data_IF_345356825509
#
_entry.id   IF_345356825509
#
_cell.length_a   1.000
_cell.length_b   1.000
_cell.length_c   1.000
_cell.angle_alpha   90.00
_cell.angle_beta   90.00
_cell.angle_gamma   90.00
#
_symmetry.space_group_name_H-M   'P 1'
#
loop_
_entity.id
_entity.type
_entity.pdbx_description
1 polymer ?
#
# COMPACT_ATOMS: atom_id res chain seq x y z
N UNK A 1 25.38 0.77 -11.10
CA UNK A 1 23.25 0.81 -11.06
C UNK A 1 23.28 1.57 -10.19
N UNK A 2 21.82 2.78 -10.51
CA UNK A 2 21.22 3.75 -9.65
C UNK A 2 20.50 3.14 -8.92
N UNK A 3 21.14 3.21 -7.05
CA UNK A 3 20.51 2.73 -6.07
C UNK A 3 20.13 3.51 -5.10
N UNK A 4 18.88 4.10 -4.27
CA UNK A 4 18.80 5.08 -3.44
C UNK A 4 18.47 4.16 -2.19
N UNK A 5 18.35 4.81 -0.80
CA UNK A 5 18.49 3.89 0.33
C UNK A 5 17.33 5.10 1.26
N UNK A 6 16.49 4.59 1.45
CA UNK A 6 15.69 5.69 2.44
C UNK A 6 15.26 5.14 4.23
N UNK A 7 16.14 4.91 4.79
CA UNK A 7 16.22 4.75 5.87
C UNK A 7 14.90 5.59 7.19
N UNK A 8 14.54 4.26 7.33
CA UNK A 8 13.02 4.48 8.57
C UNK A 8 13.68 4.37 9.82
N UNK A 9 13.79 5.51 10.61
CA UNK A 9 13.79 5.50 11.77
C UNK A 9 12.76 5.91 13.16
N UNK A 10 12.70 4.65 13.59
CA UNK A 10 11.49 4.47 14.96
C UNK A 10 12.27 4.21 16.19
N UNK A 11 11.62 4.66 17.03
CA UNK A 11 11.97 4.25 18.41
C UNK A 11 12.68 3.20 19.06
N UNK A 12 12.60 2.16 18.19
CA UNK A 12 13.18 0.59 18.47
C UNK A 12 13.53 -0.08 17.21
N UNK A 13 13.48 0.42 16.75
CA UNK A 13 13.66 -0.28 14.81
C UNK A 13 13.91 0.92 14.24
N UNK A 14 15.07 0.50 13.33
CA UNK A 14 15.93 0.84 12.15
C UNK A 14 16.07 -0.05 11.03
N UNK A 15 15.36 0.64 10.08
CA UNK A 15 15.51 -0.44 8.83
C UNK A 15 15.91 0.15 7.43
N UNK A 16 16.40 -0.41 6.28
CA UNK A 16 16.47 0.70 5.25
C UNK A 16 15.88 -0.26 4.31
N UNK A 17 15.10 0.98 3.02
CA UNK A 17 14.54 0.65 2.03
C UNK A 17 15.46 0.60 0.91
N UNK A 18 15.51 0.03 0.26
CA UNK A 18 16.49 -0.27 -0.98
C UNK A 18 15.88 0.08 -2.09
N UNK A 19 16.20 0.72 -2.72
CA UNK A 19 15.08 1.11 -4.32
C UNK A 19 16.12 1.25 -5.48
N UNK A 20 16.12 0.48 -6.75
CA UNK A 20 16.71 0.53 -7.45
C UNK A 20 16.27 -0.89 -8.44
N UNK A 21 17.12 -1.05 -9.80
CA UNK A 21 17.17 -2.22 -10.72
C UNK A 21 18.35 -2.84 -10.21
N UNK A 22 17.47 -4.51 -10.96
CA UNK A 22 18.32 -5.57 -10.60
C UNK A 22 18.30 -6.15 -8.99
N UNK A 23 17.78 -5.50 -8.13
CA UNK A 23 18.12 -5.76 -6.45
C UNK A 23 17.29 -7.01 -6.32
N UNK A 24 16.98 -7.93 -7.17
CA UNK A 24 16.07 -9.51 -6.97
C UNK A 24 17.45 -10.45 -7.59
N UNK A 25 18.05 -10.04 -8.17
CA UNK A 25 19.61 -10.30 -8.44
C UNK A 25 20.93 -10.34 -7.78
N UNK A 26 20.27 -9.38 -6.77
CA UNK A 26 21.48 -8.81 -5.79
C UNK A 26 21.66 -9.19 -4.17
N UNK A 27 20.41 -9.94 -4.10
CA UNK A 27 19.00 -9.75 -2.80
C UNK A 27 20.30 -10.47 -2.10
N UNK A 28 20.96 -11.41 -2.68
CA UNK A 28 21.87 -12.23 -1.35
C UNK A 28 22.55 -11.34 -0.92
N UNK A 29 23.44 -10.24 -1.42
CA UNK A 29 24.03 -9.41 -0.82
C UNK A 29 24.02 -8.13 0.21
N UNK A 30 22.53 -8.20 0.15
CA UNK A 30 21.44 -7.08 0.88
C UNK A 30 21.03 -8.17 2.07
N UNK A 31 20.31 -9.12 2.02
CA UNK A 31 19.75 -10.16 3.00
C UNK A 31 21.06 -10.44 3.86
N UNK A 32 22.34 -10.22 3.52
CA UNK A 32 23.37 -11.15 4.17
C UNK A 32 23.88 -9.98 5.26
N UNK A 33 23.66 -8.49 4.20
CA UNK A 33 24.43 -7.24 4.87
C UNK A 33 23.40 -6.78 6.58
N UNK A 34 21.37 -7.10 5.67
CA UNK A 34 20.81 -6.62 7.15
C UNK A 34 20.53 -7.49 7.76
N UNK A 35 20.99 -9.00 8.00
CA UNK A 35 20.53 -9.80 8.63
C UNK A 35 21.65 -9.87 9.88
N UNK A 36 22.68 -9.03 9.13
CA UNK A 36 23.86 -8.97 10.47
C UNK A 36 24.58 -10.05 11.19
N UNK A 37 24.42 -11.33 10.70
CA UNK A 37 25.17 -12.62 11.15
C UNK A 37 26.90 -12.31 12.30
N UNK A 38 26.82 -11.72 13.42
CA UNK A 38 27.83 -11.51 13.71
C UNK A 38 29.11 -12.66 14.03
N UNK A 39 28.87 -13.99 13.44
CA UNK A 39 29.36 -14.88 13.21
C UNK A 39 29.38 -15.44 11.53
N UNK A 40 30.05 -15.66 10.92
CA UNK A 40 30.20 -16.43 9.75
C UNK A 40 30.51 -17.68 9.38
N UNK A 41 29.44 -18.20 10.77
CA UNK A 41 29.04 -19.91 10.86
C UNK A 41 27.98 -20.20 10.19
N UNK A 42 27.16 -19.30 10.61
CA UNK A 42 25.33 -19.51 11.07
C UNK A 42 24.73 -19.34 9.55
N UNK A 43 24.39 -20.81 8.96
CA UNK A 43 23.65 -20.73 7.91
C UNK A 43 21.95 -20.11 7.64
N UNK A 44 22.09 -19.16 7.08
CA UNK A 44 21.42 -18.08 6.45
C UNK A 44 19.85 -19.08 5.80
N UNK A 45 18.67 -19.22 6.75
CA UNK A 45 17.49 -20.13 6.11
C UNK A 45 16.20 -19.07 6.06
N UNK A 46 15.90 -19.26 4.84
CA UNK A 46 14.44 -18.48 4.32
C UNK A 46 13.30 -19.36 4.16
N UNK A 47 12.33 -18.65 4.38
CA UNK A 47 10.69 -18.99 4.00
C UNK A 47 10.58 -17.51 2.90
N UNK A 48 10.29 -18.44 2.09
CA UNK A 48 9.87 -17.56 0.69
C UNK A 48 8.32 -17.50 0.74
N UNK A 49 7.39 -16.32 1.50
CA UNK A 49 5.87 -16.40 0.81
C UNK A 49 5.28 -15.56 -0.27
N UNK A 50 5.06 -15.92 -1.10
CA UNK A 50 4.37 -15.50 -2.69
C UNK A 50 3.02 -15.58 -3.01
N UNK A 51 2.37 -15.02 -4.24
CA UNK A 51 1.21 -15.29 -4.80
C UNK A 51 1.78 -16.41 -5.94
N UNK A 52 0.93 -16.90 -6.40
CA UNK A 52 0.98 -17.95 -8.02
C UNK A 52 1.37 -16.89 -9.24
N UNK A 53 1.06 -15.42 -9.26
CA UNK A 53 1.44 -14.79 -9.89
C UNK A 53 2.84 -14.63 -10.67
N UNK A 54 3.52 -13.97 -8.99
CA UNK A 54 4.87 -13.45 -8.51
C UNK A 54 5.84 -14.64 -8.62
N UNK A 55 4.88 -15.61 -8.28
CA UNK A 55 5.69 -17.19 -8.40
C UNK A 55 6.30 -17.33 -9.57
N UNK A 56 5.39 -16.99 -10.55
CA UNK A 56 5.29 -17.57 -12.04
C UNK A 56 6.92 -16.38 -12.89
N UNK A 57 7.16 -15.09 -12.58
CA UNK A 57 7.91 -14.52 -12.88
C UNK A 57 8.74 -14.34 -12.12
N UNK A 58 9.27 -14.33 -11.10
CA UNK A 58 10.38 -13.47 -10.00
C UNK A 58 10.73 -14.14 -9.32
N UNK A 59 10.32 -15.93 -8.50
CA UNK A 59 10.56 -16.55 -7.91
C UNK A 59 12.02 -17.71 -8.36
N UNK A 60 11.53 -18.44 -9.18
CA UNK A 60 12.99 -18.54 -9.33
C UNK A 60 14.20 -18.29 -9.76
N UNK A 61 14.01 -16.88 -10.37
CA UNK A 61 15.32 -16.04 -10.13
C UNK A 61 15.62 -15.71 -8.66
N UNK A 62 14.95 -15.75 -7.93
CA UNK A 62 15.16 -15.51 -6.31
C UNK A 62 15.75 -16.66 -6.13
N UNK A 63 15.14 -17.76 -6.03
CA UNK A 63 16.03 -19.18 -5.47
C UNK A 63 16.69 -19.28 -5.75
N UNK A 64 16.85 -19.29 -7.59
CA UNK A 64 18.67 -19.57 -8.30
C UNK A 64 19.66 -18.86 -7.48
N UNK A 65 19.23 -17.89 -7.08
CA UNK A 65 20.82 -16.80 -6.49
C UNK A 65 20.73 -16.91 -5.69
N UNK A 66 19.82 -17.40 -4.50
CA UNK A 66 20.07 -17.84 -3.20
C UNK A 66 20.78 -19.22 -3.06
N UNK A 67 20.38 -19.95 -3.83
CA UNK A 67 21.27 -21.70 -3.69
C UNK A 67 22.67 -21.58 -4.92
N UNK A 68 22.83 -20.42 -5.10
CA UNK A 68 24.03 -20.14 -5.77
C UNK A 68 25.01 -20.04 -4.63
N UNK A 69 24.31 -19.37 -3.94
CA UNK A 69 25.27 -19.25 -2.16
C UNK A 69 24.98 -19.83 -1.25
N UNK A 70 24.07 -20.95 -1.26
CA UNK A 70 23.82 -21.99 -0.44
C UNK A 70 22.98 -21.59 1.08
N UNK A 71 22.30 -20.60 0.39
CA UNK A 71 21.13 -20.30 1.31
C UNK A 71 19.97 -21.32 1.16
N UNK A 72 19.42 -21.82 2.27
CA UNK A 72 18.10 -22.94 2.30
C UNK A 72 17.13 -21.99 1.99
N UNK A 73 16.54 -22.45 1.16
CA UNK A 73 14.92 -21.77 1.05
C UNK A 73 14.04 -22.40 1.19
N UNK A 74 12.59 -22.06 1.24
CA UNK A 74 11.30 -22.98 1.57
C UNK A 74 10.46 -22.10 1.21
N UNK A 75 9.68 -22.39 -0.64
CA UNK A 75 8.78 -21.23 -1.35
C UNK A 75 7.70 -21.75 -0.79
N UNK A 76 6.85 -20.80 -0.28
CA UNK A 76 5.58 -21.30 0.40
C UNK A 76 4.50 -20.25 -1.09
N UNK A 77 4.08 -21.00 -2.03
CA UNK A 77 2.94 -20.21 -2.87
C UNK A 77 1.47 -20.71 -2.54
N UNK A 78 1.11 -19.30 -2.47
CA UNK A 78 -0.62 -18.93 -2.48
C UNK A 78 -1.69 -18.72 -3.28
N UNK A 79 -2.60 -18.44 -3.21
CA UNK A 79 -4.00 -18.31 -4.54
C UNK A 79 -3.14 -16.16 -4.99
N UNK A 80 -3.53 -15.72 -5.88
CA UNK A 80 -3.54 -14.41 -5.92
C UNK A 80 -4.63 -13.73 -5.66
N UNK A 81 -4.68 -12.75 -5.23
CA UNK A 81 -5.80 -11.95 -4.74
C UNK A 81 -5.84 -11.81 -3.01
N UNK A 82 -6.53 -10.81 -2.78
CA UNK A 82 -7.27 -10.00 -1.61
C UNK A 82 -7.57 -11.37 -0.48
N UNK A 83 -8.34 -12.73 -1.43
CA UNK A 83 -8.63 -13.88 -0.20
C UNK A 83 -7.95 -14.43 0.20
N UNK A 84 -6.67 -14.60 -0.33
CA UNK A 84 -5.57 -14.93 0.48
C UNK A 84 -5.04 -14.12 1.75
N UNK A 85 -5.65 -13.32 2.01
CA UNK A 85 -5.75 -12.77 3.85
C UNK A 85 -6.68 -13.12 4.27
N UNK A 86 -6.80 -14.07 4.96
CA UNK A 86 -7.58 -15.00 5.55
C UNK A 86 -6.81 -15.87 6.48
N UNK A 87 -7.42 -16.62 7.50
CA UNK A 87 -7.07 -17.53 8.77
C UNK A 87 -6.73 -18.88 7.92
N UNK A 88 -7.30 -19.11 7.09
CA UNK A 88 -6.98 -20.44 6.48
C UNK A 88 -5.67 -20.45 6.01
N UNK A 89 -5.50 -19.26 4.68
CA UNK A 89 -3.83 -19.53 4.42
C UNK A 89 -2.67 -18.78 5.63
N UNK A 90 -3.40 -18.16 6.38
CA UNK A 90 -2.22 -17.74 7.12
C UNK A 90 -1.58 -19.20 8.16
N UNK A 91 -2.85 -19.81 8.29
CA UNK A 91 -2.82 -21.41 8.98
C UNK A 91 -1.79 -22.33 8.40
N UNK A 92 -1.70 -22.19 7.02
CA UNK A 92 -1.45 -22.83 6.20
C UNK A 92 0.01 -22.34 5.66
N UNK A 93 0.50 -21.33 5.95
CA UNK A 93 1.46 -20.52 5.84
C UNK A 93 2.72 -20.74 6.96
N UNK A 94 2.29 -20.92 8.11
CA UNK A 94 2.61 -20.91 9.14
C UNK A 94 2.86 -22.13 9.35
N UNK A 95 1.84 -23.78 8.91
CA UNK A 95 2.34 -25.19 8.90
C UNK A 95 3.40 -25.50 8.27
N UNK A 96 3.55 -25.30 7.29
CA UNK A 96 4.90 -25.21 6.01
C UNK A 96 6.03 -24.65 6.83
N UNK A 97 6.57 -24.02 7.59
CA UNK A 97 7.05 -23.01 8.17
C UNK A 97 7.32 -23.97 9.23
N UNK A 98 6.79 -24.57 9.85
CA UNK A 98 7.14 -25.23 11.08
C UNK A 98 7.39 -27.00 10.66
N UNK A 99 6.77 -26.82 9.61
CA UNK A 99 7.13 -28.78 8.87
C UNK A 99 8.54 -28.12 8.48
N UNK A 100 8.79 -27.06 7.53
CA UNK A 100 10.49 -26.84 7.36
C UNK A 100 11.64 -26.84 8.79
N UNK A 101 11.02 -27.10 9.67
CA UNK A 101 11.33 -26.65 10.88
C UNK A 101 12.96 -25.33 10.80
N UNK A 102 11.89 -24.33 10.63
CA UNK A 102 12.82 -23.01 10.98
C UNK A 102 12.54 -22.33 11.97
N UNK A 103 13.72 -21.99 12.86
CA UNK A 103 13.86 -20.87 14.02
C UNK A 103 14.05 -19.52 13.97
N UNK A 104 13.90 -19.45 15.24
CA UNK A 104 13.22 -18.10 15.64
C UNK A 104 14.57 -16.69 14.80
N UNK A 105 15.73 -17.11 14.57
CA UNK A 105 16.59 -16.72 13.75
C UNK A 105 16.77 -16.74 12.41
N UNK A 106 15.54 -17.71 11.59
CA UNK A 106 15.63 -17.55 10.78
C UNK A 106 14.93 -16.75 9.85
N UNK A 107 14.75 -16.39 9.00
CA UNK A 107 13.81 -15.23 8.38
C UNK A 107 12.55 -15.39 7.06
N UNK A 108 11.40 -15.11 7.31
CA UNK A 108 10.25 -14.73 6.11
C UNK A 108 10.87 -13.82 4.94
N UNK A 109 11.03 -14.31 3.61
CA UNK A 109 10.40 -13.33 2.49
C UNK A 109 9.27 -13.20 2.58
N UNK A 110 8.47 -12.24 2.30
CA UNK A 110 7.53 -11.21 1.49
C UNK A 110 8.30 -11.13 0.31
N UNK A 111 7.65 -12.10 -0.82
CA UNK A 111 7.68 -11.44 -2.22
C UNK A 111 6.25 -11.02 -3.00
N UNK A 112 5.67 -9.85 -3.10
CA UNK A 112 4.29 -9.94 -3.68
C UNK A 112 3.95 -8.80 -3.55
N UNK A 113 2.90 -8.37 -3.75
CA UNK A 113 2.22 -7.08 -3.58
C UNK A 113 1.70 -6.44 -1.79
N UNK A 114 0.81 -5.97 -1.74
CA UNK A 114 0.59 -6.01 -0.60
C UNK A 114 -0.25 -6.91 0.11
N UNK A 115 -1.02 -7.42 -0.24
CA UNK A 115 -1.19 -8.71 -0.11
C UNK A 115 -0.15 -9.94 0.66
N UNK A 116 0.32 -10.88 0.24
CA UNK A 116 1.91 -11.00 0.54
C UNK A 116 2.66 -10.10 1.26
N UNK A 117 2.31 -8.85 1.51
CA UNK A 117 3.27 -8.28 2.24
C UNK A 117 2.63 -8.47 3.71
N UNK A 118 1.68 -8.16 3.78
CA UNK A 118 0.71 -8.24 4.75
C UNK A 118 0.12 -10.00 5.86
N UNK A 119 0.13 -10.78 4.68
CA UNK A 119 -0.04 -12.19 5.41
C UNK A 119 1.31 -12.53 5.61
N UNK A 120 2.52 -12.27 5.28
CA UNK A 120 3.58 -12.76 5.37
C UNK A 120 4.26 -12.09 6.55
N UNK A 121 4.40 -10.71 6.93
CA UNK A 121 4.54 -10.38 7.62
C UNK A 121 3.53 -10.11 8.87
N UNK A 122 2.80 -11.24 8.77
CA UNK A 122 1.99 -11.33 10.49
C UNK A 122 2.06 -12.55 10.94
N UNK A 123 2.26 -13.53 9.51
CA UNK A 123 2.87 -14.52 9.97
C UNK A 123 4.12 -14.62 10.76
N UNK A 124 5.26 -13.62 10.08
CA UNK A 124 6.44 -13.38 10.65
C UNK A 124 6.46 -13.22 12.10
N UNK A 125 5.39 -11.84 12.77
CA UNK A 125 4.87 -11.84 13.79
C UNK A 125 4.91 -12.36 15.05
N UNK A 126 4.42 -13.89 14.88
CA UNK A 126 3.26 -14.31 15.45
C UNK A 126 3.98 -15.80 15.24
N UNK A 127 4.11 -16.24 14.59
CA UNK A 127 5.24 -17.66 14.40
C UNK A 127 6.45 -17.31 15.44
N UNK A 128 7.05 -18.86 16.06
CA UNK A 128 7.82 -18.46 17.26
C UNK A 128 7.81 -17.40 18.59
N UNK A 129 6.51 -15.81 17.95
CA UNK A 129 6.83 -14.94 18.98
C UNK A 129 7.37 -13.80 18.22
N UNK A 130 7.45 -14.19 16.93
CA UNK A 130 8.38 -13.22 16.16
C UNK A 130 9.60 -13.63 15.44
N UNK A 131 9.52 -13.65 13.82
CA UNK A 131 10.83 -14.09 13.01
C UNK A 131 11.34 -12.94 12.56
N UNK A 132 12.51 -13.09 11.79
CA UNK A 132 12.71 -11.88 10.78
C UNK A 132 12.24 -11.70 9.67
N UNK A 133 11.66 -10.64 8.98
CA UNK A 133 11.16 -10.67 8.34
C UNK A 133 11.76 -9.31 7.16
N UNK A 134 11.71 -9.52 5.60
CA UNK A 134 12.53 -9.33 4.62
C UNK A 134 11.27 -8.46 3.76
N UNK A 135 11.11 -7.05 3.13
CA UNK A 135 10.00 -7.37 2.62
C UNK A 135 10.21 -7.36 0.83
N UNK A 136 10.10 -7.77 0.07
CA UNK A 136 10.32 -7.67 -1.35
C UNK A 136 9.28 -7.47 -2.05
N UNK A 137 8.42 -6.04 -2.31
CA UNK A 137 7.53 -5.45 -2.81
C UNK A 137 7.56 -5.38 -4.49
N UNK A 138 6.45 -6.09 -5.10
CA UNK A 138 6.76 -6.33 -6.28
C UNK A 138 5.57 -5.19 -7.08
N UNK A 139 4.70 -4.57 -6.28
CA UNK A 139 3.80 -4.15 -7.37
C UNK A 139 4.08 -2.54 -6.60
N UNK A 140 3.90 -1.00 -7.26
CA UNK A 140 4.29 -0.12 -7.12
C UNK A 140 3.61 0.36 -5.89
N UNK A 141 2.55 0.19 -5.57
CA UNK A 141 2.17 -0.17 -4.28
C UNK A 141 2.46 -0.59 -2.99
N UNK A 142 2.64 -1.57 -2.82
CA UNK A 142 3.85 -2.22 -2.03
C UNK A 142 5.05 -1.81 -1.79
N UNK A 143 5.49 -0.74 -2.80
CA UNK A 143 6.67 -0.44 -2.92
C UNK A 143 6.76 1.04 -1.96
N UNK A 144 5.32 1.72 -2.15
CA UNK A 144 6.01 3.45 -1.71
C UNK A 144 4.94 3.01 -0.30
N UNK A 145 4.24 2.24 -0.39
CA UNK A 145 3.26 2.07 0.42
C UNK A 145 3.01 1.09 1.74
N UNK A 146 2.05 -0.32 1.24
CA UNK A 146 2.41 -1.40 2.37
C UNK A 146 3.62 -1.85 2.97
N UNK A 147 4.76 -1.57 2.30
CA UNK A 147 5.86 -1.91 2.71
C UNK A 147 6.53 -1.12 3.72
N UNK A 148 6.46 -0.04 4.20
CA UNK A 148 6.65 0.80 4.90
C UNK A 148 5.90 0.94 5.90
N UNK A 149 6.11 1.19 7.13
CA UNK A 149 5.68 1.19 9.15
C UNK A 149 4.61 0.52 9.17
N UNK A 150 5.56 -1.16 8.75
CA UNK A 150 4.95 -1.92 9.77
C UNK A 150 3.36 -2.55 9.95
N UNK A 151 2.46 -1.99 9.32
CA UNK A 151 1.28 -2.87 9.44
C UNK A 151 1.25 -3.96 8.55
N UNK A 152 0.89 -5.05 10.01
CA UNK A 152 0.48 -6.30 8.97
C UNK A 152 -0.79 -7.00 9.44
N UNK A 153 -1.10 -7.90 8.74
CA UNK A 153 -2.84 -8.95 8.68
C UNK A 153 -3.29 -9.33 8.07
N UNK A 154 -4.49 -9.72 8.51
CA UNK A 154 -5.33 -10.27 7.66
C UNK A 154 -7.10 -10.05 7.37
N UNK A 155 -7.50 -10.03 6.70
CA UNK A 155 -8.65 -10.12 6.69
C UNK A 155 -9.75 -11.11 7.66
N UNK A 156 -10.97 -10.32 8.36
CA UNK A 156 -12.24 -11.54 8.55
C UNK A 156 -13.58 -11.53 7.38
N UNK A 157 -14.74 -11.87 8.11
CA UNK A 157 -15.86 -11.38 7.68
C UNK A 157 -16.79 -10.70 8.13
N UNK A 158 -15.73 -9.63 9.37
CA UNK A 158 -16.17 -8.46 9.57
C UNK A 158 -16.03 -7.09 9.01
N UNK A 159 -14.69 -7.72 8.25
CA UNK A 159 -13.88 -6.55 7.43
C UNK A 159 -12.34 -6.79 6.90
N UNK A 160 -11.50 -5.78 6.29
CA UNK A 160 -10.62 -5.80 6.51
C UNK A 160 -9.68 -5.54 7.51
N UNK A 161 -8.20 -5.90 6.99
CA UNK A 161 -7.39 -5.75 8.33
C UNK A 161 -7.56 -5.10 9.73
N UNK A 162 -8.55 -6.01 10.07
CA UNK A 162 -9.28 -6.02 11.33
C UNK A 162 -7.73 -7.18 11.90
N UNK A 163 -7.51 -7.99 12.12
CA UNK A 163 -6.67 -8.57 12.64
C UNK A 163 -5.18 -8.61 12.06
N UNK A 164 -4.23 -8.36 12.99
CA UNK A 164 -2.78 -7.93 12.27
C UNK A 164 -2.19 -7.72 13.78
N UNK A 165 -0.63 -7.22 13.01
CA UNK A 165 0.55 -6.58 14.03
C UNK A 165 0.70 -5.23 13.74
N UNK A 166 1.55 -4.17 14.67
CA UNK A 166 2.61 -3.89 13.87
C UNK A 166 4.00 -4.81 14.16
N UNK A 167 4.83 -5.13 12.72
CA UNK A 167 5.86 -5.53 13.00
C UNK A 167 6.67 -5.13 12.15
N UNK A 168 7.63 -4.28 12.26
CA UNK A 168 8.84 -4.26 11.32
C UNK A 168 9.67 -4.89 10.56
N UNK A 169 9.86 -4.54 9.13
CA UNK A 169 11.13 -5.46 8.52
C UNK A 169 12.37 -5.34 8.93
N UNK A 170 13.14 -6.01 8.30
CA UNK A 170 15.19 -5.83 8.92
C UNK A 170 15.56 -5.72 7.53
N UNK A 171 14.42 -5.14 6.41
CA UNK A 171 14.67 -3.97 5.52
C UNK A 171 13.70 -4.13 4.36
N UNK A 172 13.47 -3.50 3.48
CA UNK A 172 12.68 -3.31 2.26
C UNK A 172 13.56 -3.21 0.98
N UNK A 173 13.62 -4.16 0.36
CA UNK A 173 14.29 -4.52 -1.14
C UNK A 173 13.40 -4.22 -2.29
N UNK A 174 12.95 -2.85 -2.79
CA UNK A 174 12.14 -2.52 -4.13
C UNK A 174 13.11 -2.14 -5.45
N UNK A 175 12.77 -3.62 -5.80
CA UNK A 175 13.26 -3.72 -7.28
C UNK A 175 12.44 -3.07 -8.34
N UNK A 176 12.94 -2.20 -9.20
CA UNK A 176 11.85 -1.57 -9.98
C UNK A 176 11.82 -2.61 -10.97
N UNK A 177 12.66 -3.29 -11.77
CA UNK A 177 12.43 -4.26 -12.62
C UNK A 177 11.09 -5.50 -12.88
N UNK A 178 11.06 -5.50 -11.35
CA UNK A 178 9.53 -6.76 -10.87
C UNK A 178 8.26 -5.77 -11.62
N UNK A 179 8.19 -4.88 -11.62
CA UNK A 179 7.26 -3.62 -12.28
C UNK A 179 7.01 -3.52 -13.71
N UNK A 180 7.98 -4.40 -14.68
CA UNK A 180 7.86 -4.40 -15.97
C UNK A 180 6.90 -5.87 -16.24
N UNK A 181 6.30 -6.38 -14.98
CA UNK A 181 5.46 -8.08 -15.61
C UNK A 181 3.73 -7.20 -14.55
N UNK A 182 4.09 -5.72 -14.16
CA UNK A 182 3.00 -5.36 -13.40
C UNK A 182 2.22 -5.14 -14.20
N UNK A 183 0.77 -5.66 -14.38
CA UNK A 183 -0.79 -5.19 -15.48
C UNK A 183 -0.41 -3.37 -15.19
N UNK A 184 -0.25 -3.13 -16.52
CA UNK A 184 -0.47 -1.32 -16.29
C UNK A 184 -1.73 -0.83 -15.53
N UNK A 185 -3.27 -1.11 -15.47
CA UNK A 185 -4.03 -0.61 -14.34
C UNK A 185 -3.63 -0.91 -12.88
N UNK A 186 -2.43 -1.67 -12.49
CA UNK A 186 -2.33 -2.22 -11.36
C UNK A 186 -1.03 -1.08 -11.01
N UNK A 187 -0.63 -0.66 -12.20
CA UNK A 187 0.64 0.11 -12.02
C UNK A 187 0.22 1.78 -11.28
N UNK A 188 -0.64 2.22 -12.14
CA UNK A 188 -1.80 3.10 -12.64
C UNK A 188 -2.64 3.49 -10.83
N UNK A 189 -2.82 2.04 -10.42
CA UNK A 189 -3.55 1.85 -9.29
C UNK A 189 -2.75 2.47 -8.28
N UNK A 190 -1.13 2.19 -8.14
CA UNK A 190 -0.20 2.20 -7.66
C UNK A 190 0.22 4.03 -7.40
N UNK A 191 0.04 4.06 -8.46
CA UNK A 191 0.68 6.08 -8.77
C UNK A 191 -0.69 6.88 -8.24
N UNK A 192 -1.99 6.12 -7.87
CA UNK A 192 -2.82 7.37 -7.33
C UNK A 192 -2.08 7.67 -5.79
N UNK A 193 -1.88 6.88 -5.18
CA UNK A 193 -1.24 6.65 -3.81
C UNK A 193 0.30 7.23 -3.93
N UNK A 194 0.92 7.57 -4.84
CA UNK A 194 1.95 8.25 -5.43
C UNK A 194 1.61 9.68 -5.23
N UNK A 195 0.61 9.77 -6.14
CA UNK A 195 -0.19 11.44 -6.32
C UNK A 195 -0.71 11.83 -4.90
N UNK A 196 -1.39 10.78 -4.15
CA UNK A 196 -1.90 11.17 -2.64
C UNK A 196 -0.76 12.37 -1.64
N UNK A 197 0.61 11.64 -1.51
CA UNK A 197 1.44 11.77 -0.90
C UNK A 197 1.56 13.48 -1.14
N UNK A 198 1.66 13.79 -2.17
CA UNK A 198 1.55 15.38 -3.18
C UNK A 198 0.66 16.37 -2.73
N UNK A 199 -0.85 15.87 -2.62
CA UNK A 199 -1.94 16.04 -2.05
C UNK A 199 -2.14 16.04 -0.78
N UNK A 200 -1.29 15.66 0.30
CA UNK A 200 -1.27 15.71 1.86
C UNK A 200 -1.02 16.87 2.04
N UNK A 201 0.42 16.93 2.31
CA UNK A 201 1.45 17.90 2.60
C UNK A 201 3.14 18.09 1.69
N UNK A 202 2.71 17.67 0.72
CA UNK A 202 3.71 17.80 -0.13
C UNK A 202 3.44 18.34 -1.61
N UNK A 203 3.10 19.69 -1.97
CA UNK A 203 3.10 20.18 -2.93
C UNK A 203 3.86 20.31 -4.27
N UNK A 204 4.94 20.19 -3.69
CA UNK A 204 5.97 20.14 -4.98
C UNK A 204 5.85 19.28 -5.34
N UNK A 205 6.01 17.84 -4.75
CA UNK A 205 6.02 16.19 -4.95
C UNK A 205 4.57 16.32 -6.43
N UNK A 206 3.46 16.68 -6.11
CA UNK A 206 3.00 16.81 -6.73
C UNK A 206 2.77 17.49 -8.29
N UNK A 207 3.32 18.64 -8.02
CA UNK A 207 3.83 19.42 -9.10
C UNK A 207 4.83 18.75 -9.87
N UNK A 208 5.81 18.44 -9.17
CA UNK A 208 7.16 17.34 -10.15
C UNK A 208 6.44 16.16 -10.83
N UNK A 209 5.44 15.45 -10.35
CA UNK A 209 4.46 14.05 -10.58
C UNK A 209 3.98 14.90 -12.01
N UNK A 210 3.11 16.25 -11.92
CA UNK A 210 2.96 16.47 -13.48
C UNK A 210 3.65 16.88 -14.46
N UNK A 211 5.00 17.03 -13.79
CA UNK A 211 5.90 17.22 -15.26
C UNK A 211 6.45 16.26 -15.40
N UNK A 212 6.84 15.08 -14.66
CA UNK A 212 7.51 14.06 -14.86
C UNK A 212 6.55 12.33 -15.03
N UNK A 213 5.61 12.62 -15.13
CA UNK A 213 4.77 11.11 -15.16
C UNK A 213 5.10 10.12 -15.92
N UNK A 214 5.18 10.73 -17.04
CA UNK A 214 6.15 9.68 -18.69
C UNK A 214 7.28 9.07 -17.98
N UNK A 215 8.01 9.92 -17.47
CA UNK A 215 9.14 9.16 -16.88
C UNK A 215 9.46 8.43 -15.39
N UNK A 216 8.40 8.70 -14.86
CA UNK A 216 7.80 7.47 -13.65
C UNK A 216 7.30 6.24 -14.21
N UNK A 217 6.14 6.21 -15.10
CA UNK A 217 5.88 5.37 -16.14
C UNK A 217 6.83 4.48 -16.66
N UNK A 218 8.22 5.17 -17.11
CA UNK A 218 9.17 4.67 -17.87
C UNK A 218 9.92 4.07 -16.86
N UNK A 219 10.89 2.58 -17.09
CA UNK A 219 11.90 2.05 -16.15
C UNK A 219 12.93 3.23 -16.48
N UNK A 220 13.42 3.32 -15.24
CA UNK A 220 14.90 4.46 -14.78
C UNK A 220 15.04 5.43 -13.87
N UNK A 221 15.83 6.20 -13.32
CA UNK A 221 16.29 7.05 -12.73
C UNK A 221 14.92 7.69 -12.11
N UNK A 222 13.93 7.89 -12.89
CA UNK A 222 12.79 9.05 -12.67
C UNK A 222 12.03 8.06 -12.01
N UNK A 223 11.53 6.86 -12.25
CA UNK A 223 11.01 5.43 -11.43
C UNK A 223 11.59 6.06 -9.90
N UNK A 224 12.62 5.65 -10.00
CA UNK A 224 13.59 5.47 -8.50
C UNK A 224 13.48 6.38 -7.46
N UNK A 225 13.51 7.56 -8.09
CA UNK A 225 13.49 8.86 -7.45
C UNK A 225 12.00 9.13 -7.20
N UNK A 226 10.92 8.85 -7.65
CA UNK A 226 9.46 8.77 -7.48
C UNK A 226 9.22 8.14 -6.05
N UNK A 227 9.57 6.77 -6.26
CA UNK A 227 9.55 5.91 -5.24
C UNK A 227 10.10 6.08 -4.10
N UNK A 228 11.56 6.67 -3.91
CA UNK A 228 12.25 6.74 -2.57
C UNK A 228 11.48 8.22 -2.16
N UNK A 229 11.20 9.22 -2.71
CA UNK A 229 10.11 9.96 -2.62
C UNK A 229 8.97 9.88 -1.67
N UNK A 230 8.38 9.14 -2.38
CA UNK A 230 6.93 8.66 -1.80
C UNK A 230 7.51 7.76 -0.25
N UNK A 231 8.41 6.62 -0.49
CA UNK A 231 9.22 6.16 0.56
C UNK A 231 9.30 7.04 1.80
N UNK A 232 9.94 8.29 1.73
CA UNK A 232 10.66 8.93 2.66
C UNK A 232 9.37 9.98 3.10
N UNK A 233 8.65 10.24 2.38
CA UNK A 233 6.98 11.20 3.22
C UNK A 233 6.77 9.84 4.08
N UNK A 234 6.49 8.84 3.30
CA UNK A 234 6.21 7.80 4.76
C UNK A 234 5.95 7.48 5.86
N UNK A 235 7.73 7.58 5.56
CA UNK A 235 9.00 7.53 6.66
C UNK A 235 8.92 8.59 7.80
N UNK A 236 8.72 9.47 6.97
CA UNK A 236 9.01 10.71 8.20
C UNK A 236 7.59 10.75 8.76
N UNK A 237 6.17 10.48 7.84
CA UNK A 237 4.67 10.42 8.83
C UNK A 237 4.96 9.34 10.44
N UNK A 238 5.07 8.16 9.62
CA UNK A 238 5.33 6.75 10.10
C UNK A 238 6.21 7.26 11.54
N UNK A 239 7.67 7.84 11.77
CA UNK A 239 8.39 7.81 12.97
C UNK A 239 7.74 8.95 13.31
N UNK A 240 7.13 9.60 13.52
CA UNK A 240 6.13 10.65 14.13
C UNK A 240 4.92 10.06 14.71
N UNK A 241 4.41 8.97 14.07
CA UNK A 241 2.86 8.61 14.53
C UNK A 241 3.02 6.89 14.14
N UNK A 242 4.08 6.56 14.79
CA UNK A 242 3.80 5.10 14.32
C UNK A 242 3.07 4.37 14.41
N UNK A 243 2.15 4.26 15.37
CA UNK A 243 0.88 3.47 15.87
C UNK A 243 -0.59 4.47 15.92
N UNK A 244 -0.95 5.78 14.66
CA UNK A 244 -1.71 5.78 13.77
C UNK A 244 -2.99 6.81 14.98
N UNK A 245 -2.59 7.16 15.76
CA UNK A 245 -3.11 8.18 16.87
C UNK A 245 -3.42 9.46 16.61
N UNK A 246 -2.31 10.06 15.49
CA UNK A 246 -2.56 11.57 15.29
C UNK A 246 -2.43 11.64 13.35
N UNK A 247 -0.91 12.41 13.21
CA UNK A 247 -0.97 12.98 11.78
C UNK A 247 -1.00 11.91 10.85
N UNK A 248 -0.53 10.80 11.41
CA UNK A 248 -0.61 9.06 9.92
C UNK A 248 -2.16 8.86 9.73
N UNK A 249 -2.58 9.58 10.31
CA UNK A 249 -4.59 9.61 9.72
C UNK A 249 -4.68 10.34 8.30
N UNK A 250 -3.86 11.24 8.02
CA UNK A 250 -3.51 11.88 6.98
C UNK A 250 -3.44 11.65 5.92
N UNK A 251 -2.86 10.29 6.06
CA UNK A 251 -2.50 9.43 4.77
C UNK A 251 -3.61 8.42 4.38
N UNK A 252 -4.82 8.56 5.09
CA UNK A 252 -6.50 8.32 4.71
C UNK A 252 -7.09 9.40 3.76
N UNK A 253 -6.62 10.28 3.01
CA UNK A 253 -7.25 11.32 2.20
C UNK A 253 -7.80 10.14 1.32
N UNK A 254 -9.18 10.44 1.19
CA UNK A 254 -9.61 9.62 -0.04
C UNK A 254 -10.02 8.34 0.52
N UNK A 255 -9.75 7.44 1.50
CA UNK A 255 -9.92 6.61 1.64
C UNK A 255 -11.09 6.48 2.58
N UNK A 256 -11.72 7.15 3.09
CA UNK A 256 -13.40 6.92 3.64
C UNK A 256 -14.35 6.75 2.28
N UNK A 257 -14.00 7.46 1.45
CA UNK A 257 -14.80 7.19 0.16
C UNK A 257 -14.54 6.28 -0.91
N UNK A 258 -13.35 6.08 -0.38
CA UNK A 258 -12.24 4.81 -1.32
C UNK A 258 -13.10 3.64 -0.74
N UNK A 259 -12.63 3.40 0.58
CA UNK A 259 -13.09 2.57 0.72
C UNK A 259 -14.92 1.84 0.84
N UNK A 260 -15.57 3.17 1.08
CA UNK A 260 -17.06 3.12 0.54
C UNK A 260 -17.46 2.14 -1.39
N UNK A 261 -16.42 2.86 -1.91
CA UNK A 261 -16.72 2.48 -3.20
C UNK A 261 -16.15 0.71 -3.19
N UNK A 262 -14.92 0.77 -2.95
CA UNK A 262 -14.68 -0.86 -2.71
C UNK A 262 -15.49 -2.16 -2.08
N UNK A 263 -16.46 -1.71 -0.52
CA UNK A 263 -17.76 -1.87 -0.17
C UNK A 263 -18.93 -2.29 -1.40
N UNK A 264 -19.21 -1.00 -1.98
CA UNK A 264 -19.83 -1.17 -2.64
C UNK A 264 -20.46 -1.95 -4.46
N UNK A 265 -18.78 -2.11 -4.42
CA UNK A 265 -18.51 -3.15 -5.25
C UNK A 265 -18.14 -4.57 -5.28
N UNK A 266 -18.57 -4.70 -3.50
CA UNK A 266 -18.36 -6.01 -3.37
C UNK A 266 -16.43 -6.57 -3.57
N UNK A 267 -16.01 -6.03 -3.38
CA UNK A 267 -14.60 -5.98 -3.35
C UNK A 267 -14.11 -6.74 -4.85
N UNK A 268 -15.19 -6.63 -5.80
CA UNK A 268 -14.57 -7.15 -7.11
C UNK A 268 -13.63 -6.38 -8.02
N UNK A 269 -12.73 -6.89 -8.06
CA UNK A 269 -11.68 -6.57 -8.87
C UNK A 269 -11.64 -6.17 -10.33
N UNK A 270 -12.83 -6.89 -11.00
CA UNK A 270 -13.18 -6.13 -12.44
C UNK A 270 -13.63 -5.24 -12.47
N UNK A 271 -14.10 -4.96 -11.35
CA UNK A 271 -15.22 -3.59 -11.70
C UNK A 271 -14.08 -2.54 -10.66
N UNK A 272 -13.77 -2.45 -9.73
CA UNK A 272 -12.60 -1.13 -9.21
C UNK A 272 -11.37 -2.37 -8.15
N UNK A 273 -10.15 -1.36 -8.07
CA UNK A 273 -9.09 -2.03 -7.64
C UNK A 273 -8.79 -0.80 -6.51
N UNK A 274 -8.26 -0.86 -5.37
CA UNK A 274 -8.05 -0.23 -4.33
C UNK A 274 -7.56 1.41 -4.47
N UNK A 275 -6.36 1.62 -5.87
CA UNK A 275 -5.77 2.72 -5.77
C UNK A 275 -6.83 2.67 -7.14
N UNK A 276 -7.30 2.75 -7.71
CA UNK A 276 -8.86 3.32 -8.78
C UNK A 276 -9.36 4.06 -7.64
N UNK A 277 -9.96 3.52 -6.93
CA UNK A 277 -10.86 3.98 -5.44
C UNK A 277 -10.49 4.58 -4.82
N UNK A 278 -9.62 4.57 -4.66
CA UNK A 278 -8.43 6.02 -3.55
C UNK A 278 -8.83 7.08 -4.91
N UNK A 279 -8.45 7.12 -6.26
CA UNK A 279 -8.20 8.37 -6.89
C UNK A 279 -9.92 8.81 -6.98
N UNK A 280 -11.19 8.42 -6.94
CA UNK A 280 -12.20 8.40 -7.38
C UNK A 280 -12.17 9.39 -5.63
N UNK A 281 -12.09 8.36 -4.52
CA UNK A 281 -12.34 8.99 -3.18
C UNK A 281 -11.46 10.67 -3.01
N UNK A 282 -10.12 10.44 -3.32
CA UNK A 282 -9.57 11.47 -3.85
C UNK A 282 -10.14 12.70 -3.66
N UNK A 283 -10.71 12.72 -5.10
CA UNK A 283 -11.33 13.65 -6.13
C UNK A 283 -12.83 14.24 -5.14
N UNK A 284 -13.43 13.21 -4.77
CA UNK A 284 -14.35 13.17 -3.93
C UNK A 284 -14.49 14.13 -2.44
N UNK A 285 -13.48 13.62 -2.17
CA UNK A 285 -12.59 14.69 -0.72
C UNK A 285 -12.49 15.87 -1.41
N UNK A 286 -11.54 16.01 -2.28
CA UNK A 286 -11.66 17.70 -2.55
C UNK A 286 -12.84 18.26 -2.95
N UNK A 287 -13.72 17.63 -3.88
CA UNK A 287 -15.22 17.85 -4.63
C UNK A 287 -15.82 18.61 -2.69
N UNK A 288 -15.94 17.55 -1.86
CA UNK A 288 -16.79 17.54 -0.87
C UNK A 288 -16.09 18.90 -0.17
N UNK A 289 -15.08 19.06 -0.21
CA UNK A 289 -14.13 20.54 0.42
C UNK A 289 -14.33 21.23 0.49
N UNK A 290 -14.72 21.81 -1.53
CA UNK A 290 -15.25 22.59 -2.17
C UNK A 290 -16.77 22.96 -1.79
N UNK A 291 -17.74 22.04 -2.15
CA UNK A 291 -18.90 22.44 -0.84
C UNK A 291 -18.80 23.10 0.16
N UNK A 292 -18.00 22.45 1.17
CA UNK A 292 -17.84 23.25 2.37
C UNK A 292 -16.85 24.44 2.13
N UNK A 293 -16.53 25.25 0.66
CA UNK A 293 -16.18 26.28 0.73
C UNK A 293 -14.18 26.65 1.40
N UNK A 294 -14.03 25.66 1.28
CA UNK A 294 -12.64 25.01 2.33
C UNK A 294 -11.65 25.14 1.05
N UNK A 295 -11.71 25.04 -0.47
CA UNK A 295 -10.62 25.26 -1.58
C UNK A 295 -11.10 25.92 -2.51
N UNK A 296 -10.47 26.07 -3.48
CA UNK A 296 -10.29 26.93 -4.64
C UNK A 296 -10.98 25.70 -5.63
N UNK A 297 -11.95 25.85 -6.44
CA UNK A 297 -12.44 24.90 -7.52
C UNK A 297 -11.10 24.08 -8.39
N UNK A 298 -10.67 25.26 -8.68
CA UNK A 298 -9.27 25.05 -9.64
C UNK A 298 -8.54 24.27 -9.69
N UNK A 299 -8.31 24.00 -7.63
CA UNK A 299 -7.01 22.68 -7.68
C UNK A 299 -7.88 21.38 -7.73
N UNK A 300 -9.16 21.19 -7.71
CA UNK A 300 -9.51 19.81 -7.59
C UNK A 300 -9.75 20.04 -9.26
N UNK A 301 -10.22 20.28 -10.01
CA UNK A 301 -10.01 20.32 -11.62
C UNK A 301 -8.61 20.25 -12.14
N UNK A 302 -7.53 20.24 -11.53
CA UNK A 302 -5.81 20.47 -11.77
C UNK A 302 -5.64 18.85 -11.72
N UNK A 303 -6.16 18.42 -10.46
CA UNK A 303 -6.19 17.01 -9.56
C UNK A 303 -6.91 15.82 -10.93
N UNK A 304 -7.93 16.17 -10.61
CA UNK A 304 -9.17 15.91 -11.77
C UNK A 304 -8.49 15.59 -13.01
N UNK A 305 -7.87 16.36 -13.79
CA UNK A 305 -7.27 16.68 -14.95
C UNK A 305 -5.89 15.27 -15.07
N UNK A 306 -4.90 15.53 -13.23
CA UNK A 306 -3.49 14.78 -13.96
C UNK A 306 -4.42 13.23 -13.67
N UNK A 307 -5.26 12.78 -12.72
CA UNK A 307 -5.37 11.54 -12.76
C UNK A 307 -6.09 11.01 -14.16
N UNK A 308 -7.27 11.84 -14.77
CA UNK A 308 -7.52 11.24 -16.48
C UNK A 308 -6.58 11.41 -17.07
N UNK A 309 -5.74 12.15 -17.00
CA UNK A 309 -4.21 12.16 -17.90
C UNK A 309 -3.41 10.89 -17.80
N UNK A 310 -3.13 10.21 -16.82
CA UNK A 310 -2.19 9.20 -15.95
C UNK A 310 -3.29 8.43 -16.44
N UNK A 311 -4.44 7.51 -17.09
CA UNK A 311 -5.64 6.88 -17.28
C UNK A 311 -6.31 6.20 -15.42
N UNK A 312 -6.30 6.98 -14.70
CA UNK A 312 -7.38 6.38 -13.11
C UNK A 312 -8.50 6.89 -13.40
N UNK A 313 -9.80 6.07 -12.56
CA UNK A 313 -10.92 6.94 -12.92
C UNK A 313 -11.07 8.27 -11.93
N UNK A 314 -12.10 9.27 -12.22
CA UNK A 314 -12.35 10.14 -10.99
C UNK A 314 -13.83 10.32 -10.92
N UNK A 315 -14.49 9.90 -11.47
CA UNK A 315 -16.07 9.81 -11.27
C UNK A 315 -16.88 8.72 -10.71
N UNK A 316 -17.62 8.70 -10.12
CA UNK A 316 -18.57 7.60 -9.67
C UNK A 316 -19.22 6.52 -11.12
N UNK A 317 -19.19 7.54 -11.76
CA UNK A 317 -20.06 6.78 -13.44
C UNK A 317 -18.63 6.40 -13.99
N UNK A 318 -17.33 6.38 -13.68
CA UNK A 318 -15.97 5.73 -14.57
C UNK A 318 -16.43 3.98 -13.75
N UNK A 319 -16.98 3.82 -13.06
CA UNK A 319 -16.99 2.44 -12.02
C UNK A 319 -18.00 1.63 -12.95
N UNK A 320 -17.35 0.46 -13.48
CA UNK A 320 -18.55 -0.45 -14.25
C UNK A 320 -19.14 -0.96 -12.97
N UNK A 321 -21.04 -1.19 -13.73
CA UNK A 321 -21.86 -1.65 -13.51
C UNK A 321 -22.94 -0.52 -12.49
N UNK A 322 -24.00 -0.96 -11.74
CA UNK A 322 -24.70 0.58 -10.89
C UNK A 322 -24.20 0.24 -9.25
N UNK A 323 -23.81 1.57 -8.98
CA UNK A 323 -23.87 1.84 -7.40
C UNK A 323 -24.91 2.39 -7.01
N UNK A 324 -24.84 1.43 -5.48
CA UNK A 324 -26.38 1.59 -4.59
C UNK A 324 -26.51 3.08 -4.52
N UNK A 325 -27.80 3.18 -4.29
CA UNK A 325 -28.17 4.77 -3.75
C UNK A 325 -26.86 5.61 -2.83
N UNK A 326 -27.21 6.64 -2.67
CA UNK A 326 -26.49 7.58 -1.69
C UNK A 326 -26.79 6.94 0.30
N UNK A 327 -28.27 6.68 0.53
CA UNK A 327 -28.56 6.41 1.53
C UNK A 327 -27.84 5.07 2.19
N UNK A 328 -27.86 3.91 1.66
CA UNK A 328 -26.77 2.52 0.73
C UNK A 328 -25.41 3.06 1.31
N UNK A 329 -24.62 3.91 0.51
CA UNK A 329 -23.41 4.48 0.56
C UNK A 329 -23.05 4.97 2.11
N UNK A 330 -23.85 6.17 2.41
CA UNK A 330 -23.34 6.45 3.80
C UNK A 330 -23.41 5.09 4.57
N UNK A 331 -24.10 3.86 4.81
CA UNK A 331 -23.92 2.73 5.77
C UNK A 331 -22.65 1.95 5.88
N UNK A 332 -21.88 2.00 4.99
CA UNK A 332 -21.16 1.55 4.15
C UNK A 332 -19.81 2.75 4.87
N UNK A 333 -19.90 4.38 4.27
CA UNK A 333 -19.31 4.98 5.34
C UNK A 333 -19.06 4.86 6.96
N UNK A 334 -20.64 4.64 7.56
CA UNK A 334 -20.33 4.46 8.76
C UNK A 334 -19.73 2.88 9.49
N UNK A 335 -19.88 2.06 8.62
CA UNK A 335 -19.20 0.73 9.12
C UNK A 335 -17.44 0.98 9.05
N UNK A 336 -16.69 2.07 8.39
CA UNK A 336 -15.33 2.00 8.11
C UNK A 336 -14.74 3.08 9.22
N UNK A 337 -15.55 3.37 10.03
CA UNK A 337 -15.34 4.59 10.88
C UNK A 337 -16.23 4.61 12.42
N UNK A 338 -15.85 4.07 13.67
CA UNK A 338 -15.93 4.28 14.90
C UNK A 338 -16.78 5.37 14.46
N UNK A 339 -18.42 6.08 14.73
CA UNK A 339 -18.81 6.86 15.28
C UNK A 339 -18.65 6.94 16.66
N UNK A 340 -17.99 7.30 16.91
CA UNK A 340 -18.07 8.67 18.33
C UNK A 340 -19.04 9.90 18.26
N UNK A 341 -20.10 9.55 18.69
CA UNK A 341 -20.61 10.45 19.24
C UNK A 341 -21.50 11.01 17.82
N UNK A 342 -22.26 10.40 16.99
CA UNK A 342 -22.59 11.11 15.56
C UNK A 342 -21.92 11.79 14.41
N UNK A 343 -20.80 11.55 14.74
CA UNK A 343 -20.31 12.63 14.16
C UNK A 343 -18.81 11.71 13.33
N UNK A 344 -18.71 12.06 11.60
CA UNK A 344 -17.58 11.46 10.79
C UNK A 344 -16.18 12.30 10.46
N UNK A 345 -15.50 11.36 11.15
CA UNK A 345 -14.27 11.85 10.26
C UNK A 345 -13.50 11.70 9.47
N UNK A 346 -13.49 12.69 8.99
CA UNK A 346 -12.48 12.77 7.59
C UNK A 346 -11.01 13.33 6.93
N UNK A 347 -10.55 12.99 6.22
CA UNK A 347 -9.53 13.84 5.95
C UNK A 347 -10.41 14.68 4.57
N UNK A 348 -9.65 15.64 4.70
CA UNK A 348 -10.23 16.88 3.77
C UNK A 348 -9.20 17.99 3.50
N UNK A 349 -9.58 18.97 2.55
CA UNK A 349 -8.24 19.66 2.38
C UNK A 349 -8.45 21.57 2.06
N UNK A 350 -7.72 21.92 2.29
CA UNK A 350 -7.96 23.37 2.32
C UNK A 350 -7.23 24.13 0.76
N UNK A 351 -6.56 22.99 0.12
CA UNK A 351 -5.79 23.27 -0.77
C UNK A 351 -4.52 22.43 -1.31
N UNK A 352 -3.72 22.46 -2.43
CA UNK A 352 -2.90 21.50 -2.96
C UNK A 352 -2.29 21.24 -1.75
N UNK A 353 -2.01 20.17 -1.54
CA UNK A 353 -0.68 19.68 0.05
C UNK A 353 -1.54 20.05 0.97
N UNK A 354 -2.42 20.55 1.35
CA UNK A 354 -3.06 20.95 2.60
C UNK A 354 -4.00 20.12 3.08
N UNK A 355 -3.90 19.05 3.18
CA UNK A 355 -4.64 18.28 3.75
C UNK A 355 -4.90 18.25 5.63
N UNK A 356 -6.19 17.82 6.07
CA UNK A 356 -6.84 17.93 7.48
C UNK A 356 -7.14 16.96 8.18
N UNK A 357 -7.24 16.51 9.68
CA UNK A 357 -8.59 16.07 9.85
C UNK A 357 -9.58 16.71 10.13
N UNK A 358 -10.72 16.36 9.40
CA UNK A 358 -11.71 16.91 9.80
C UNK A 358 -12.58 16.22 10.59
N UNK A 359 -12.82 16.91 11.94
CA UNK A 359 -13.85 16.08 12.59
C UNK A 359 -15.49 16.43 12.68
N UNK A 360 -16.17 16.09 12.80
CA UNK A 360 -17.95 16.16 13.48
C UNK A 360 -18.36 16.47 11.69
N UNK A 361 -18.10 16.17 10.92
CA UNK A 361 -18.57 16.06 9.43
C UNK A 361 -19.53 16.09 9.70
N UNK A 362 -20.77 16.77 9.27
CA UNK A 362 -22.32 16.08 9.66
C UNK A 362 -22.50 15.29 8.27
N UNK A 363 -23.40 14.13 8.84
CA UNK A 363 -23.64 13.32 8.02
C UNK A 363 -24.40 13.26 6.86
N UNK A 364 -25.49 14.22 7.27
CA UNK A 364 -26.69 15.16 6.47
C UNK A 364 -25.67 15.59 5.18
N UNK A 365 -24.96 16.68 5.51
CA UNK A 365 -24.28 16.80 4.24
C UNK A 365 -23.37 16.13 3.47
N UNK A 366 -23.01 15.13 4.01
CA UNK A 366 -22.53 13.97 3.19
C UNK A 366 -23.40 13.41 2.38
N UNK A 367 -24.69 13.04 3.05
CA UNK A 367 -25.55 12.63 2.11
C UNK A 367 -26.13 13.14 0.91
N UNK A 368 -25.84 14.92 1.34
CA UNK A 368 -26.66 15.41 0.27
C UNK A 368 -25.48 15.85 -0.95
N UNK A 369 -24.63 15.78 -0.46
CA UNK A 369 -23.09 15.92 -1.39
C UNK A 369 -23.28 14.15 -2.41
N UNK A 370 -23.47 13.20 -1.63
CA UNK A 370 -23.65 11.71 -3.03
C UNK A 370 -24.85 11.78 -3.39
N UNK A 371 -26.23 12.43 -2.60
CA UNK A 371 -26.77 12.19 -4.02
C UNK A 371 -26.55 13.33 -5.04
N UNK A 372 -26.14 14.34 -4.92
CA UNK A 372 -25.52 15.29 -6.08
C UNK A 372 -24.66 14.07 -7.19
N UNK A 373 -23.98 13.95 -6.61
CA UNK A 373 -22.77 13.09 -7.32
C UNK A 373 -22.92 11.63 -8.07
N UNK A 374 -23.99 11.30 -7.81
CA UNK A 374 -25.38 9.93 -8.40
C UNK A 374 -25.81 10.33 -9.20
N UNK A 375 -26.47 11.70 -9.10
CA UNK A 375 -27.16 12.51 -10.45
C UNK A 375 -26.03 12.44 -11.68
N UNK A 376 -26.30 11.98 -12.84
CA UNK A 376 -25.93 11.64 -14.11
C UNK A 376 -25.56 13.44 -14.29
N UNK A 377 -25.15 14.60 -15.20
CA UNK A 377 -25.05 15.42 -15.52
C UNK A 377 -26.20 15.07 -16.83
N UNK A 378 -26.89 15.89 -16.85
CA UNK A 378 -27.83 16.05 -17.79
C UNK A 378 -26.84 16.20 -19.39
#
# INVERSE_FOLDING_TARGET
MQTKIVTVKLNKHCYDIVIGSGLIAQAVSKIKHYLHQKSSHQKIRLAIVTDKNVAAFHLNTLQTKLAENEIYTVPIIVEAGEQSKSFPILQNVIDKILVARLERGDSIIALGGGVIGDLAGFAASIIRRGMHLIQMPTTLLAQIDSSVGGKTGINSPYGKNLIGTFYQPQCVIADIDVLNTLPSREFRAGYAEMVKYGLINQPHFFEWLEKNWQKVFSKGPIQIEAIARSCQFKADIVAHDEYETGQRALLNLGHTFGHMLETATTYDSNRLIHGEAVAIGTILAHQFSEQLNLINPTITQRIETHFKTVGLPTQLQDIPGKLPDAETLMTFIAQDKKVSQNNLTFILTRGLGQSFIAKNVSPNAVLTFLKQKLVKPD
#
